data_IF_648897673644
#
_entry.id   IF_648897673644
#
_cell.length_a   1.000
_cell.length_b   1.000
_cell.length_c   1.000
_cell.angle_alpha   90.00
_cell.angle_beta   90.00
_cell.angle_gamma   90.00
#
_symmetry.space_group_name_H-M   'P 1'
#
loop_
_entity.id
_entity.type
_entity.pdbx_description
1 polymer ?
#
# COMPACT_ATOMS: atom_id res chain seq x y z
N UNK A 1 14.92 26.97 -4.42
CA UNK A 1 15.34 26.80 -2.96
C UNK A 1 15.76 24.99 -2.36
N UNK A 2 14.74 24.28 -2.72
CA UNK A 2 14.84 22.92 -2.09
C UNK A 2 15.84 22.12 -3.15
N UNK A 3 15.49 22.35 -4.67
CA UNK A 3 16.18 21.89 -5.39
C UNK A 3 17.65 22.31 -5.93
N UNK A 4 17.99 23.05 -5.05
CA UNK A 4 19.07 24.59 -4.99
C UNK A 4 19.95 23.05 -3.62
N UNK A 5 19.39 22.79 -2.55
CA UNK A 5 20.31 22.22 -2.04
C UNK A 5 20.27 20.60 -2.44
N UNK A 6 19.71 20.08 -2.90
CA UNK A 6 20.04 18.88 -3.47
C UNK A 6 21.16 18.68 -5.11
N UNK A 7 21.39 19.73 -5.12
CA UNK A 7 21.78 19.82 -6.87
C UNK A 7 23.81 20.16 -6.58
N UNK A 8 24.17 20.86 -5.09
CA UNK A 8 25.16 20.80 -5.53
C UNK A 8 26.33 19.60 -5.09
N UNK A 9 27.71 19.30 -6.03
CA UNK A 9 28.63 18.34 -5.81
C UNK A 9 29.03 18.49 -4.51
N UNK A 10 29.17 19.63 -3.35
CA UNK A 10 29.22 19.78 -2.53
C UNK A 10 28.45 19.96 -1.24
N UNK A 11 27.06 19.59 -1.77
CA UNK A 11 26.33 19.06 -0.55
C UNK A 11 26.91 17.98 0.42
N UNK A 12 26.84 18.57 1.88
CA UNK A 12 26.74 17.64 2.89
C UNK A 12 26.19 16.48 3.10
N UNK A 13 24.82 16.70 2.16
CA UNK A 13 23.74 15.61 2.46
C UNK A 13 23.36 14.71 1.35
N UNK A 14 23.73 13.70 1.77
CA UNK A 14 23.88 12.56 0.82
C UNK A 14 22.14 12.40 0.56
N UNK A 15 21.65 12.79 1.24
CA UNK A 15 19.98 12.36 1.21
C UNK A 15 19.47 14.11 2.04
N UNK A 16 18.17 13.98 1.49
CA UNK A 16 17.12 15.11 2.10
C UNK A 16 16.02 14.86 1.73
N UNK A 17 14.81 14.49 3.19
CA UNK A 17 13.56 14.44 2.90
C UNK A 17 12.95 15.77 3.40
N UNK A 18 11.65 16.25 2.52
CA UNK A 18 11.03 17.17 2.49
C UNK A 18 9.39 16.54 3.17
N UNK A 19 9.20 17.29 4.31
CA UNK A 19 7.41 17.41 4.77
C UNK A 19 6.81 18.35 3.58
N UNK A 20 5.97 18.30 3.17
CA UNK A 20 4.69 18.93 2.33
C UNK A 20 3.63 18.99 3.27
N UNK A 21 2.88 19.84 3.61
CA UNK A 21 1.42 19.58 4.19
C UNK A 21 0.36 20.33 3.44
N UNK A 22 -0.67 19.91 3.53
CA UNK A 22 -1.96 20.12 2.74
C UNK A 22 -1.87 21.84 2.76
N UNK A 23 -1.92 22.36 3.83
CA UNK A 23 -2.17 24.07 4.04
C UNK A 23 -0.93 24.95 2.87
N UNK A 24 0.35 23.97 2.81
CA UNK A 24 0.94 24.23 1.44
C UNK A 24 0.84 24.12 0.36
N UNK A 25 0.13 23.37 0.03
CA UNK A 25 -0.56 22.93 -1.31
C UNK A 25 -1.37 23.85 -1.96
N UNK A 26 -0.92 24.13 -3.47
CA UNK A 26 -1.32 24.95 -4.22
C UNK A 26 -1.05 24.46 -5.63
N UNK A 27 -1.33 25.18 -6.88
CA UNK A 27 -1.05 24.81 -8.20
C UNK A 27 0.18 25.39 -8.69
N UNK A 28 1.05 25.82 -7.59
CA UNK A 28 2.40 25.76 -8.32
C UNK A 28 3.29 24.25 -7.28
N UNK A 29 2.77 23.63 -6.94
CA UNK A 29 3.28 22.61 -5.83
C UNK A 29 3.59 21.75 -6.82
N UNK A 30 2.18 21.21 -8.03
CA UNK A 30 2.74 19.92 -8.85
C UNK A 30 3.81 20.36 -9.62
N UNK A 31 3.55 21.70 -10.07
CA UNK A 31 4.23 22.18 -11.21
C UNK A 31 5.86 22.01 -10.24
N UNK A 32 5.69 22.56 -9.22
CA UNK A 32 7.39 22.22 -8.73
C UNK A 32 7.95 20.90 -8.22
N UNK A 33 6.50 19.51 -8.53
CA UNK A 33 6.68 18.33 -7.97
C UNK A 33 7.72 17.71 -9.44
N UNK A 34 7.02 18.43 -10.18
CA UNK A 34 7.37 17.76 -11.96
C UNK A 34 8.92 18.45 -12.18
N UNK A 35 8.91 19.49 -11.82
CA UNK A 35 10.10 20.33 -11.88
C UNK A 35 11.09 19.46 -11.16
N UNK A 36 11.07 19.24 -10.06
CA UNK A 36 11.83 18.25 -8.67
C UNK A 36 12.56 17.11 -10.26
N UNK A 37 11.49 16.31 -9.91
CA UNK A 37 11.26 14.80 -11.04
C UNK A 37 12.84 15.16 -12.31
N UNK A 38 12.35 16.04 -13.20
CA UNK A 38 13.47 16.56 -14.16
C UNK A 38 14.60 16.60 -13.56
N UNK A 39 15.18 16.97 -12.39
CA UNK A 39 16.74 17.56 -12.11
C UNK A 39 17.34 16.96 -10.93
N UNK A 40 16.00 16.17 -10.20
CA UNK A 40 16.73 15.58 -8.90
C UNK A 40 16.54 13.90 -9.29
N UNK A 41 18.16 13.13 -9.35
CA UNK A 41 17.48 11.88 -9.85
C UNK A 41 17.68 10.85 -8.57
N UNK A 42 16.60 9.91 -8.56
CA UNK A 42 15.90 8.96 -7.41
C UNK A 42 15.28 10.14 -6.61
N UNK A 43 14.38 11.19 -6.75
CA UNK A 43 13.73 12.25 -6.20
C UNK A 43 12.59 10.98 -6.27
N UNK A 44 12.04 10.28 -4.80
CA UNK A 44 10.73 9.65 -4.34
C UNK A 44 9.48 10.87 -3.58
N UNK A 45 8.36 10.25 -4.02
CA UNK A 45 7.22 11.06 -3.27
C UNK A 45 6.56 10.24 -2.61
N UNK A 46 6.23 9.74 -1.31
CA UNK A 46 5.78 9.24 -0.58
C UNK A 46 4.51 9.97 -0.08
N UNK A 47 3.21 9.24 -0.03
CA UNK A 47 2.20 9.79 0.43
C UNK A 47 1.81 9.08 1.93
N UNK A 48 1.54 9.99 3.06
CA UNK A 48 0.78 9.27 4.24
C UNK A 48 -0.27 9.54 4.33
N UNK A 49 -0.95 8.35 3.48
CA UNK A 49 -2.74 8.10 3.96
C UNK A 49 -3.23 7.54 4.66
N UNK A 50 -4.25 8.16 5.59
CA UNK A 50 -5.26 7.00 6.61
C UNK A 50 -6.73 7.45 6.26
N UNK A 51 -8.09 6.63 6.96
CA UNK A 51 -9.13 6.37 6.90
C UNK A 51 -9.34 8.27 7.37
N UNK A 52 -10.98 8.67 6.89
CA UNK A 52 -11.10 9.65 7.48
C UNK A 52 -11.80 9.08 9.30
N UNK A 53 -12.15 8.30 9.75
CA UNK A 53 -12.71 7.92 11.23
C UNK A 53 -11.08 8.01 12.21
N UNK A 54 -10.32 7.38 11.55
CA UNK A 54 -9.00 7.17 12.23
C UNK A 54 -7.99 8.90 12.70
N UNK A 55 -7.91 9.52 11.40
CA UNK A 55 -8.44 11.17 11.49
C UNK A 55 -8.68 12.06 12.43
N UNK A 56 -10.28 11.83 12.15
CA UNK A 56 -10.87 12.40 13.16
C UNK A 56 -10.46 11.98 14.80
N UNK A 57 -10.59 10.92 15.21
CA UNK A 57 -9.75 10.02 15.97
C UNK A 57 -8.81 10.75 16.79
N UNK A 58 -7.67 10.88 15.79
CA UNK A 58 -6.45 11.02 16.28
C UNK A 58 -6.16 12.78 16.43
N UNK A 59 -7.86 13.76 15.47
CA UNK A 59 -7.55 15.30 16.04
C UNK A 59 -8.40 15.12 17.42
N UNK A 60 -9.35 14.42 17.81
CA UNK A 60 -9.47 14.58 18.92
C UNK A 60 -8.93 14.50 19.62
N UNK A 61 -8.43 13.62 20.48
CA UNK A 61 -7.16 13.26 20.57
C UNK A 61 -5.44 14.56 20.37
N UNK A 62 -6.26 15.09 19.86
CA UNK A 62 -4.98 16.52 19.85
C UNK A 62 -5.60 17.61 20.17
N UNK A 63 -4.91 18.64 21.13
CA UNK A 63 -4.97 20.01 20.87
C UNK A 63 -4.84 20.95 19.66
N UNK A 64 -4.20 20.38 18.55
CA UNK A 64 -4.17 21.40 17.37
C UNK A 64 -5.32 21.34 16.83
N UNK A 65 -5.93 22.26 16.26
CA UNK A 65 -6.70 22.41 15.21
C UNK A 65 -6.53 21.93 13.85
N UNK A 66 -7.15 21.49 13.13
CA UNK A 66 -7.11 21.09 11.76
C UNK A 66 -6.38 22.15 11.00
N UNK A 67 -5.39 22.20 9.67
CA UNK A 67 -4.93 22.80 9.36
C UNK A 67 -5.69 23.93 8.31
N UNK A 68 -6.43 23.15 7.52
CA UNK A 68 -7.45 24.38 6.87
C UNK A 68 -8.76 24.93 7.32
N UNK A 69 -8.58 24.86 8.52
CA UNK A 69 -9.68 25.26 9.70
C UNK A 69 -11.09 25.34 8.92
N UNK A 70 -12.05 26.08 9.91
CA UNK A 70 -13.51 26.44 9.16
C UNK A 70 -14.65 26.30 10.15
N UNK A 71 -15.68 26.79 9.55
CA UNK A 71 -16.54 26.41 10.31
C UNK A 71 -17.18 24.96 9.87
N UNK A 72 -16.99 24.26 8.87
CA UNK A 72 -17.19 23.13 8.66
C UNK A 72 -16.84 21.97 9.59
N UNK A 73 -17.49 20.80 10.00
CA UNK A 73 -17.36 19.49 10.43
C UNK A 73 -16.18 18.97 10.52
N UNK A 74 -15.37 18.40 11.53
CA UNK A 74 -13.83 17.71 11.20
C UNK A 74 -13.80 16.73 10.01
N UNK A 75 -14.78 16.18 9.94
CA UNK A 75 -14.74 14.85 8.93
C UNK A 75 -15.18 15.58 7.42
N UNK A 76 -15.58 16.72 7.15
CA UNK A 76 -16.28 17.51 6.15
C UNK A 76 -14.96 18.15 5.85
N UNK A 77 -14.45 18.89 6.33
CA UNK A 77 -12.67 19.09 6.66
C UNK A 77 -11.69 18.03 6.13
N UNK A 78 -11.54 16.66 7.00
CA UNK A 78 -10.67 16.03 6.51
C UNK A 78 -11.33 15.70 4.82
N UNK A 79 -12.43 15.23 4.46
CA UNK A 79 -12.77 14.80 3.39
C UNK A 79 -12.35 16.24 2.06
N UNK A 80 -12.44 17.31 2.61
CA UNK A 80 -12.08 18.67 1.86
C UNK A 80 -10.55 18.36 1.66
N UNK A 81 -9.74 17.91 2.37
CA UNK A 81 -8.23 18.15 2.61
C UNK A 81 -7.95 16.93 1.36
N UNK A 82 -8.74 15.87 1.36
CA UNK A 82 -8.39 15.02 0.97
C UNK A 82 -8.69 15.02 -0.77
N UNK A 83 -8.96 16.13 -0.82
CA UNK A 83 -9.83 16.30 -2.66
C UNK A 83 -8.82 16.98 -2.65
N UNK A 84 -7.98 18.02 -1.98
CA UNK A 84 -7.05 18.85 -2.94
C UNK A 84 -5.77 18.13 -2.72
N UNK A 85 -5.37 16.96 -1.96
CA UNK A 85 -4.35 16.53 -1.86
C UNK A 85 -4.62 15.61 -3.13
N UNK A 86 -5.33 15.15 -3.67
CA UNK A 86 -5.75 13.70 -4.30
C UNK A 86 -4.69 14.04 -6.21
N UNK A 87 -4.28 15.35 -6.30
CA UNK A 87 -3.59 15.46 -7.72
C UNK A 87 -2.32 14.99 -7.35
N UNK A 88 -1.37 15.17 -5.68
CA UNK A 88 -0.28 14.93 -4.88
C UNK A 88 -0.37 13.45 -5.16
N UNK A 89 -1.17 12.64 -4.54
CA UNK A 89 -1.49 11.57 -4.08
C UNK A 89 -1.21 10.56 -5.62
N UNK A 90 -1.68 11.07 -6.70
CA UNK A 90 -1.63 10.64 -7.68
C UNK A 90 0.13 10.27 -8.38
N UNK A 91 0.65 11.32 -8.03
CA UNK A 91 1.91 11.56 -8.00
C UNK A 91 2.64 10.86 -7.15
N UNK A 92 2.33 10.24 -6.30
CA UNK A 92 3.04 9.24 -5.22
C UNK A 92 4.22 8.04 -5.80
N UNK A 93 5.01 7.97 -5.85
CA UNK A 93 5.53 6.92 -6.16
C UNK A 93 5.28 5.26 -4.95
N UNK A 94 4.89 6.21 -3.94
CA UNK A 94 4.09 4.81 -2.54
C UNK A 94 3.61 5.89 -1.82
N UNK A 95 2.21 4.95 -1.69
CA UNK A 95 1.52 5.57 -1.02
C UNK A 95 1.68 4.13 0.41
N UNK A 96 1.50 4.83 1.95
CA UNK A 96 1.30 4.69 3.20
C UNK A 96 0.05 4.18 3.61
N UNK A 97 -0.64 3.40 3.87
CA UNK A 97 -1.87 3.72 4.74
C UNK A 97 -1.34 3.57 6.34
N UNK A 98 -1.79 4.47 7.32
CA UNK A 98 -1.04 4.66 8.60
C UNK A 98 -2.35 4.80 9.25
N UNK A 99 -3.47 3.99 8.94
CA UNK A 99 -4.82 3.81 9.67
C UNK A 99 -4.61 2.93 10.98
N UNK A 100 -3.75 1.68 10.29
CA UNK A 100 -3.84 0.79 11.82
C UNK A 100 -2.13 0.43 12.20
N UNK A 101 -1.54 2.04 11.71
CA UNK A 101 0.35 1.79 12.42
C UNK A 101 -0.27 3.05 13.43
N UNK A 102 1.36 2.62 14.68
CA UNK A 102 1.02 3.49 15.52
C UNK A 102 2.92 4.41 14.83
N UNK A 103 3.04 5.71 16.01
CA UNK A 103 4.03 6.10 14.95
C UNK A 103 5.52 5.12 15.18
N UNK A 104 5.69 4.46 15.73
CA UNK A 104 6.99 3.35 15.83
C UNK A 104 6.79 2.85 14.56
N UNK A 105 5.56 2.12 14.42
CA UNK A 105 5.82 0.95 13.09
C UNK A 105 5.44 1.72 11.99
N UNK A 106 5.30 2.85 12.07
CA UNK A 106 5.55 4.10 10.81
C UNK A 106 6.97 4.58 10.24
N UNK A 107 7.45 4.74 11.85
CA UNK A 107 9.10 4.57 11.73
C UNK A 107 9.86 3.41 11.51
N UNK A 108 9.87 2.49 11.50
CA UNK A 108 10.18 1.05 11.28
C UNK A 108 9.81 1.14 9.83
N UNK A 109 8.85 0.98 9.09
CA UNK A 109 8.33 0.85 7.88
C UNK A 109 9.32 2.25 6.58
N UNK A 110 9.27 3.15 7.55
CA UNK A 110 10.34 4.21 6.57
C UNK A 110 11.33 3.71 6.75
N UNK A 111 12.27 3.51 7.66
CA UNK A 111 13.12 3.12 8.38
C UNK A 111 13.77 2.05 7.25
N UNK A 112 12.45 0.95 7.30
CA UNK A 112 13.08 -0.36 6.34
C UNK A 112 13.11 0.14 5.03
N UNK A 113 12.10 0.69 4.73
CA UNK A 113 12.02 1.20 2.92
C UNK A 113 13.27 2.12 2.17
N UNK A 114 13.66 3.15 3.27
CA UNK A 114 14.96 4.30 2.67
C UNK A 114 16.14 4.31 3.75
N UNK A 115 16.19 3.48 4.92
CA UNK A 115 17.10 3.28 5.84
C UNK A 115 18.72 3.43 5.49
N UNK A 116 18.93 2.30 4.12
CA UNK A 116 20.15 2.20 3.76
C UNK A 116 19.66 1.51 2.29
N UNK A 117 20.69 2.52 1.42
CA UNK A 117 20.27 2.75 -0.13
C UNK A 117 21.48 2.00 -0.59
N UNK A 118 20.79 1.84 -1.78
CA UNK A 118 21.78 1.92 -3.01
C UNK A 118 21.65 0.33 -3.89
N UNK A 119 21.07 -0.52 -3.14
CA UNK A 119 21.45 -2.29 -4.11
C UNK A 119 20.26 -3.17 -3.20
N UNK A 120 19.12 -2.38 -2.98
CA UNK A 120 17.58 -3.37 -2.33
C UNK A 120 16.49 -3.30 -3.85
N UNK A 121 16.50 -4.86 -4.05
CA UNK A 121 15.61 -4.99 -4.55
C UNK A 121 14.31 -4.72 -4.32
N UNK A 122 13.40 -4.57 -5.16
CA UNK A 122 12.23 -3.65 -5.20
C UNK A 122 11.29 -4.86 -3.98
N UNK A 123 10.67 -4.32 -2.81
CA UNK A 123 10.22 -4.95 -2.22
C UNK A 123 8.19 -5.14 -2.54
N UNK A 124 8.83 -6.47 -2.33
CA UNK A 124 7.17 -6.97 -2.26
C UNK A 124 6.27 -7.21 -1.01
N UNK A 125 4.64 -6.78 -1.29
CA UNK A 125 4.11 -7.48 -0.27
C UNK A 125 3.02 -7.85 -1.03
N UNK A 126 2.52 -9.24 -0.35
CA UNK A 126 1.57 -9.65 -0.57
C UNK A 126 0.29 -9.31 0.77
N UNK A 127 -0.45 -8.93 0.72
CA UNK A 127 -1.90 -8.86 1.87
C UNK A 127 -3.00 -9.51 1.08
N UNK A 128 -3.50 -10.16 2.01
CA UNK A 128 -5.18 -10.25 2.18
C UNK A 128 -6.46 -9.66 3.16
N UNK A 129 -7.26 -9.16 2.26
CA UNK A 129 -8.34 -8.15 3.52
C UNK A 129 -9.69 -9.03 3.16
N UNK A 130 -10.70 -8.32 3.93
CA UNK A 130 -12.05 -8.42 3.90
C UNK A 130 -12.57 -7.45 3.54
N UNK A 131 -13.58 -7.17 2.19
CA UNK A 131 -14.26 -5.95 1.63
C UNK A 131 -14.98 -5.50 3.03
N UNK A 132 -15.56 -6.15 3.69
CA UNK A 132 -16.53 -5.78 4.90
C UNK A 132 -15.59 -4.93 5.48
N UNK A 133 -14.45 -4.63 5.94
CA UNK A 133 -13.50 -4.06 6.85
C UNK A 133 -12.89 -2.83 5.77
N UNK A 134 -13.39 -2.92 4.20
CA UNK A 134 -12.26 -1.62 3.29
C UNK A 134 -11.83 -2.53 2.52
N UNK A 135 -11.41 -2.10 1.35
CA UNK A 135 -9.85 -2.42 0.36
C UNK A 135 -8.54 -1.64 1.16
N UNK A 136 -7.62 -2.55 1.19
CA UNK A 136 -6.47 -1.47 1.71
C UNK A 136 -6.22 -0.14 0.44
N UNK A 137 -5.62 0.90 1.45
CA UNK A 137 -5.50 2.20 0.59
C UNK A 137 -3.87 2.08 0.17
N UNK A 138 -2.93 1.61 0.09
CA UNK A 138 -1.75 1.31 0.23
C UNK A 138 -1.62 0.18 -1.33
N UNK A 139 -2.25 -0.48 -1.35
CA UNK A 139 -2.34 -1.47 -2.60
C UNK A 139 -2.08 -0.92 -3.99
N UNK A 140 -1.34 -1.31 -4.89
CA UNK A 140 -0.92 -1.16 -6.31
C UNK A 140 -1.91 -2.11 -7.26
N UNK A 141 -2.05 -3.37 -6.79
CA UNK A 141 -3.15 -3.87 -7.40
C UNK A 141 -3.77 -4.90 -6.42
N UNK A 142 -5.46 -4.60 -6.52
CA UNK A 142 -6.69 -5.58 -5.69
C UNK A 142 -6.87 -6.21 -6.60
N UNK A 143 -6.62 -7.30 -6.28
CA UNK A 143 -7.71 -8.71 -6.73
C UNK A 143 -8.94 -8.62 -5.78
N UNK A 144 -9.82 -9.19 -6.91
CA UNK A 144 -11.31 -9.33 -5.83
C UNK A 144 -10.97 -11.54 -6.04
N UNK A 145 -11.22 -11.94 -4.78
CA UNK A 145 -11.68 -13.50 -5.13
C UNK A 145 -13.07 -13.70 -4.65
N UNK A 146 -14.01 -13.14 -4.58
CA UNK A 146 -14.80 -13.58 -4.08
C UNK A 146 -15.99 -14.66 -5.02
N UNK A 147 -15.06 -14.41 -6.38
CA UNK A 147 -15.77 -15.50 -7.61
C UNK A 147 -15.24 -16.75 -7.13
N UNK A 148 -14.30 -17.28 -6.70
CA UNK A 148 -13.61 -18.63 -5.79
C UNK A 148 -14.96 -19.44 -5.34
N UNK A 149 -14.87 -20.72 -5.16
CA UNK A 149 -15.50 -21.51 -4.07
C UNK A 149 -15.57 -20.99 -2.56
N UNK A 150 -16.78 -20.88 -1.85
CA UNK A 150 -16.64 -20.42 -0.56
C UNK A 150 -16.87 -21.41 0.09
N UNK A 151 -15.85 -21.50 1.12
CA UNK A 151 -15.82 -21.97 2.19
C UNK A 151 -16.95 -22.06 3.10
N UNK A 152 -17.50 -20.97 3.75
CA UNK A 152 -18.17 -20.34 4.47
C UNK A 152 -19.29 -21.64 4.56
N UNK A 153 -19.93 -21.93 3.32
CA UNK A 153 -20.70 -22.93 3.23
C UNK A 153 -20.38 -24.66 2.99
N UNK A 154 -19.50 -24.89 3.84
CA UNK A 154 -18.71 -26.18 4.04
C UNK A 154 -18.79 -26.17 5.50
N UNK A 155 -19.47 -26.92 6.54
CA UNK A 155 -19.64 -26.83 7.94
C UNK A 155 -18.52 -27.04 8.44
N UNK A 156 -17.39 -27.89 7.95
CA UNK A 156 -16.11 -28.13 8.76
C UNK A 156 -15.16 -27.08 8.21
N UNK A 157 -15.64 -26.54 6.78
CA UNK A 157 -14.50 -25.62 6.28
C UNK A 157 -14.70 -24.39 7.49
N UNK A 158 -15.69 -23.98 7.57
CA UNK A 158 -16.55 -22.10 8.44
C UNK A 158 -15.52 -21.91 9.62
N UNK A 159 -15.37 -23.08 10.22
CA UNK A 159 -14.24 -22.27 11.61
C UNK A 159 -12.77 -22.13 11.40
N UNK A 160 -11.95 -22.94 9.99
CA UNK A 160 -10.65 -22.33 9.79
C UNK A 160 -10.95 -21.26 9.01
N UNK A 161 -9.33 -20.96 8.51
CA UNK A 161 -9.06 -19.92 7.85
C UNK A 161 -8.07 -20.46 6.29
N UNK A 162 -7.82 -19.26 5.72
CA UNK A 162 -7.01 -20.16 4.19
C UNK A 162 -5.60 -21.04 4.80
N UNK A 163 -5.35 -20.68 5.60
CA UNK A 163 -3.93 -21.14 6.62
C UNK A 163 -4.02 -22.75 6.49
N UNK A 164 -5.34 -22.79 6.89
CA UNK A 164 -5.54 -24.41 7.27
C UNK A 164 -5.14 -24.72 5.21
N UNK A 165 -5.07 -26.86 5.47
CA UNK A 165 -5.06 -27.43 4.78
C UNK A 165 -5.87 -27.26 4.07
N UNK A 166 -7.35 -27.99 4.56
CA UNK A 166 -8.82 -28.46 3.96
C UNK A 166 -9.54 -26.96 3.01
N UNK A 167 -9.01 -26.30 3.76
CA UNK A 167 -9.99 -24.92 3.11
C UNK A 167 -8.64 -24.27 2.00
N UNK A 168 -7.66 -24.06 1.74
CA UNK A 168 -6.62 -24.46 0.64
C UNK A 168 -6.99 -25.15 -0.19
N UNK A 169 -7.02 -26.66 0.08
CA UNK A 169 -7.44 -27.35 -0.81
C UNK A 169 -8.93 -27.12 -1.41
N UNK A 170 -9.74 -27.44 -0.66
CA UNK A 170 -11.09 -27.15 -1.45
C UNK A 170 -10.99 -25.23 -2.51
N UNK A 171 -10.10 -24.25 -2.10
CA UNK A 171 -10.06 -23.01 -2.59
C UNK A 171 -9.73 -23.04 -3.93
N UNK A 172 -7.95 -23.64 -4.19
CA UNK A 172 -7.43 -24.02 -5.14
C UNK A 172 -7.23 -24.71 -5.62
N UNK A 173 -7.98 -26.05 -5.39
CA UNK A 173 -8.14 -27.29 -6.37
C UNK A 173 -9.11 -27.18 -7.33
N UNK A 174 -10.00 -25.81 -7.16
CA UNK A 174 -11.19 -25.53 -8.53
C UNK A 174 -9.89 -25.07 -9.69
N UNK A 175 -10.26 -25.62 -11.09
CA UNK A 175 -9.90 -25.21 -11.86
C UNK A 175 -10.12 -23.56 -12.48
N UNK A 176 -11.15 -22.87 -11.86
CA UNK A 176 -11.51 -21.43 -11.99
C UNK A 176 -9.78 -20.90 -10.98
N UNK A 177 -9.73 -21.14 -9.79
CA UNK A 177 -8.78 -20.87 -9.32
C UNK A 177 -7.50 -21.17 -9.52
N UNK A 178 -7.14 -22.31 -10.36
CA UNK A 178 -6.10 -22.55 -11.05
C UNK A 178 -5.39 -21.93 -12.35
N UNK A 179 -6.86 -21.83 -13.07
CA UNK A 179 -6.85 -20.49 -14.28
C UNK A 179 -6.34 -19.16 -14.02
N UNK A 180 -7.12 -18.49 -12.61
CA UNK A 180 -6.63 -17.50 -12.26
C UNK A 180 -5.45 -17.30 -11.64
N UNK A 181 -4.40 -18.33 -11.31
CA UNK A 181 -3.44 -17.98 -10.42
C UNK A 181 -2.45 -18.36 -11.98
N UNK A 182 -2.74 -18.95 -12.72
CA UNK A 182 -1.76 -19.14 -13.86
C UNK A 182 -1.46 -18.16 -14.76
N UNK A 183 -2.44 -17.57 -14.67
CA UNK A 183 -2.73 -16.06 -15.66
C UNK A 183 -2.32 -14.98 -14.69
N UNK A 184 -2.58 -14.70 -13.59
CA UNK A 184 -1.41 -13.68 -12.82
C UNK A 184 -0.48 -14.05 -12.41
N UNK A 185 0.48 -15.23 -12.44
CA UNK A 185 1.59 -15.32 -12.50
C UNK A 185 1.89 -14.98 -14.28
N UNK A 186 1.61 -15.38 -14.88
CA UNK A 186 2.22 -14.70 -16.43
C UNK A 186 2.29 -13.02 -15.76
N UNK A 187 0.89 -12.71 -15.65
CA UNK A 187 0.86 -10.89 -15.70
C UNK A 187 2.26 -10.56 -14.20
N UNK A 188 2.41 -10.96 -13.13
CA UNK A 188 3.38 -11.05 -12.54
C UNK A 188 4.90 -10.96 -13.19
N UNK A 189 5.37 -11.91 -14.27
CA UNK A 189 6.35 -11.90 -14.96
C UNK A 189 6.25 -10.87 -15.42
N UNK A 190 5.58 -10.61 -16.22
CA UNK A 190 5.54 -9.19 -17.19
C UNK A 190 6.26 -7.82 -16.44
N UNK A 191 4.99 -7.84 -15.27
CA UNK A 191 4.93 -6.29 -14.71
C UNK A 191 6.22 -6.39 -13.96
N UNK A 192 6.87 -7.17 -12.36
CA UNK A 192 7.49 -6.96 -12.07
C UNK A 192 9.13 -6.50 -12.85
N UNK A 193 9.29 -6.96 -13.64
CA UNK A 193 10.60 -6.78 -14.57
C UNK A 193 10.75 -5.18 -14.43
N UNK A 194 9.05 -4.61 -15.13
CA UNK A 194 8.83 -3.03 -15.43
C UNK A 194 8.90 -2.20 -14.42
N UNK A 195 8.40 -2.31 -13.40
CA UNK A 195 8.28 -2.16 -12.17
C UNK A 195 9.68 -1.35 -11.69
N UNK A 196 10.99 -2.72 -11.64
CA UNK A 196 11.87 -2.44 -11.18
C UNK A 196 12.45 -1.84 -12.45
N UNK A 197 12.43 -1.70 -13.61
CA UNK A 197 12.89 -1.04 -14.79
C UNK A 197 12.58 1.04 -14.54
N UNK A 198 11.15 1.01 -13.62
CA UNK A 198 10.93 2.33 -13.33
C UNK A 198 11.16 2.60 -12.23
N UNK A 199 12.17 2.09 -11.46
CA UNK A 199 12.93 2.22 -10.14
C UNK A 199 11.65 2.27 -9.23
N UNK A 200 10.76 1.64 -9.05
CA UNK A 200 9.66 1.34 -8.45
C UNK A 200 10.80 0.57 -6.80
N UNK A 201 10.54 1.25 -5.78
CA UNK A 201 10.79 0.55 -5.10
C UNK A 201 10.55 -0.51 -3.78
N UNK A 202 8.87 -0.26 -4.01
CA UNK A 202 7.88 -0.94 -3.27
C UNK A 202 6.84 -1.85 -4.50
N UNK A 203 5.98 -2.75 -3.70
CA UNK A 203 4.72 -2.86 -4.53
C UNK A 203 3.81 -4.10 -3.60
N UNK A 204 2.75 -3.61 -3.58
CA UNK A 204 1.99 -4.40 -2.58
C UNK A 204 0.78 -4.91 -3.30
N UNK A 205 0.58 -6.10 -3.88
CA UNK A 205 -0.88 -7.09 -3.97
C UNK A 205 -1.35 -7.38 -3.03
N UNK A 206 -2.87 -6.81 -3.42
CA UNK A 206 -3.72 -6.94 -1.96
C UNK A 206 -4.90 -8.35 -2.67
N UNK A 207 -5.38 -8.91 -2.02
CA UNK A 207 -6.54 -10.23 -2.53
C UNK A 207 -7.21 -9.83 -1.60
N UNK A 208 -8.38 -9.82 -2.19
CA UNK A 208 -10.09 -9.67 -1.28
C UNK A 208 -10.91 -10.78 -1.27
N UNK A 209 -11.43 -11.28 -0.45
CA UNK A 209 -12.90 -11.55 -0.09
C UNK A 209 -13.98 -11.16 0.38
N UNK A 210 -15.06 -11.37 1.15
CA UNK A 210 -15.99 -10.86 1.87
C UNK A 210 -15.47 -10.74 3.44
N UNK A 211 -14.73 -11.54 4.50
CA UNK A 211 -14.44 -11.76 5.34
C UNK A 211 -13.08 -11.23 5.49
N UNK A 212 -12.36 -11.89 4.65
CA UNK A 212 -10.84 -11.94 5.00
C UNK A 212 -10.01 -12.96 5.80
N UNK A 213 -10.86 -14.00 5.64
CA UNK A 213 -10.25 -15.11 6.66
C UNK A 213 -10.19 -16.60 5.64
N UNK A 214 -10.87 -16.81 4.36
CA UNK A 214 -10.92 -18.18 3.45
C UNK A 214 -9.87 -17.85 2.36
N UNK A 215 -10.80 -17.29 1.60
CA UNK A 215 -10.32 -17.38 0.41
C UNK A 215 -9.55 -16.51 -0.23
N UNK A 216 -9.40 -15.30 0.17
CA UNK A 216 -8.04 -14.27 0.08
C UNK A 216 -6.98 -14.80 0.96
N UNK A 217 -7.06 -15.23 1.94
CA UNK A 217 -5.90 -15.72 2.36
C UNK A 217 -5.34 -17.17 2.05
N UNK A 218 -5.55 -17.79 1.22
CA UNK A 218 -4.92 -19.11 0.49
C UNK A 218 -5.05 -18.53 -0.95
N UNK A 219 -5.55 -17.80 -1.62
CA UNK A 219 -4.48 -16.91 -2.72
C UNK A 219 -3.20 -15.90 -2.23
N UNK A 220 -3.53 -15.49 -1.16
CA UNK A 220 -2.62 -14.57 -0.75
C UNK A 220 -1.52 -15.44 -0.62
N UNK A 221 -1.60 -16.77 -0.06
CA UNK A 221 -0.26 -17.98 0.23
C UNK A 221 -0.32 -18.05 -1.06
N UNK A 222 -0.71 -18.37 -1.80
CA UNK A 222 -0.43 -19.25 -3.19
C UNK A 222 0.46 -18.16 -3.91
N UNK A 223 0.27 -17.17 -4.20
CA UNK A 223 0.92 -15.98 -4.82
C UNK A 223 2.13 -15.62 -4.45
N UNK A 224 2.25 -15.81 -3.06
CA UNK A 224 3.26 -15.60 -2.64
C UNK A 224 4.16 -16.99 -2.51
N UNK A 225 3.90 -17.90 -2.73
CA UNK A 225 4.55 -18.95 -3.29
C UNK A 225 5.29 -18.75 -4.19
N UNK A 226 4.40 -18.68 -5.56
CA UNK A 226 4.45 -18.70 -7.03
C UNK A 226 6.07 -17.36 -7.03
N UNK A 227 5.43 -16.00 -6.64
CA UNK A 227 6.65 -15.05 -6.50
C UNK A 227 8.16 -15.83 -5.93
N UNK A 228 8.15 -16.59 -4.48
CA UNK A 228 9.32 -17.13 -4.44
C UNK A 228 10.20 -18.51 -5.26
N UNK A 229 8.73 -18.88 -5.77
CA UNK A 229 9.59 -19.22 -7.36
C UNK A 229 10.00 -18.71 -7.97
N UNK A 230 9.62 -17.95 -8.49
CA UNK A 230 10.36 -16.71 -9.28
C UNK A 230 11.53 -15.63 -8.61
N UNK A 231 11.92 -16.09 -7.23
CA UNK A 231 13.17 -15.68 -7.39
C UNK A 231 12.93 -14.05 -6.21
N UNK A 232 11.61 -14.02 -6.03
CA UNK A 232 11.39 -12.94 -4.97
C UNK A 232 11.09 -13.41 -3.53
N UNK A 233 11.19 -12.00 -2.81
CA UNK A 233 11.04 -12.70 -1.32
C UNK A 233 9.85 -11.78 -0.72
N UNK A 234 8.69 -11.90 -0.78
CA UNK A 234 7.52 -11.14 -0.50
C UNK A 234 7.22 -11.35 0.90
N UNK A 235 6.64 -10.12 1.62
CA UNK A 235 6.37 -10.07 2.90
C UNK A 235 5.25 -10.26 2.78
N UNK A 236 4.15 -11.35 3.74
CA UNK A 236 3.17 -12.07 3.53
C UNK A 236 2.12 -10.96 4.83
N UNK A 237 0.85 -10.62 4.39
CA UNK A 237 0.36 -10.38 5.85
C UNK A 237 -1.45 -10.66 5.53
N UNK A 238 -1.96 -11.07 6.82
CA UNK A 238 -3.29 -11.06 6.75
C UNK A 238 -3.77 -10.15 7.51
N UNK A 239 -4.64 -9.02 7.14
CA UNK A 239 -5.34 -8.05 8.01
C UNK A 239 -6.49 -8.26 8.68
N UNK A 240 -7.51 -9.22 8.31
CA UNK A 240 -8.51 -9.45 8.78
C UNK A 240 -8.54 -11.00 9.00
N UNK A 241 -7.98 -12.37 9.01
CA UNK A 241 -7.92 -13.12 8.99
C UNK A 241 -8.35 -13.55 10.73
N UNK A 242 -8.14 -12.61 11.69
CA UNK A 242 -8.41 -13.46 12.89
C UNK A 242 -9.82 -12.26 13.26
N UNK A 243 -10.91 -11.86 12.35
CA UNK A 243 -11.39 -11.04 12.61
C UNK A 243 -12.68 -11.28 12.25
#
# INVERSE_FOLDING_TARGET
>A
KVADLARGPESPLDRVAFALRSDTVDGETLSGIAEMRSVVEGLRIVFLDCSTEVLVQRYEGSRRPHPLGGDAGLADTIDAERTLMDPVRAEADLVIDTSDLNVHELHDKVAELYGQADDRPMRLAVSSFGYKHGAPRDADLVMDCRFLPNPHWVDELRPLSGLDAPVREHVLGSDLAQGFLGRLDGLLELLLPAFVGEGRSYLTLAFGCTGGRHRSVAIAEAVAGSLRAMGQNPAVTHRDVDR
#
